data_IF_126391670996
#
_entry.id   IF_126391670996
#
_cell.length_a   1.000
_cell.length_b   1.000
_cell.length_c   1.000
_cell.angle_alpha   90.00
_cell.angle_beta   90.00
_cell.angle_gamma   90.00
#
_symmetry.space_group_name_H-M   'P 1'
#
loop_
_entity.id
_entity.type
_entity.pdbx_description
1 polymer ?
#
# COMPACT_ATOMS: atom_id res chain seq x y z
N UNK A 1 12.39 5.95 5.55
CA UNK A 1 11.48 5.04 4.65
C UNK A 1 11.34 4.91 3.48
N UNK A 2 10.68 3.55 2.65
CA UNK A 2 11.09 3.62 1.44
C UNK A 2 9.07 3.26 0.77
N UNK A 3 8.84 3.71 -0.16
CA UNK A 3 7.88 3.40 -0.96
C UNK A 3 8.46 1.83 -1.99
N UNK A 4 7.39 1.40 -1.81
CA UNK A 4 7.50 -0.31 -2.67
C UNK A 4 6.43 0.03 -3.90
N UNK A 5 6.93 0.24 -5.39
CA UNK A 5 5.37 0.15 -5.95
C UNK A 5 6.26 -1.41 -6.95
N UNK A 6 4.91 -2.12 -7.05
CA UNK A 6 4.73 -3.69 -7.53
C UNK A 6 3.80 -3.90 -8.39
N UNK A 7 4.04 -4.15 -9.34
CA UNK A 7 3.16 -4.20 -10.59
C UNK A 7 3.55 -6.05 -11.08
N UNK A 8 2.14 -7.02 -10.81
CA UNK A 8 2.19 -8.22 -10.48
C UNK A 8 0.73 -8.75 -11.68
N UNK A 9 0.87 -9.58 -11.56
CA UNK A 9 -0.22 -10.68 -12.26
C UNK A 9 -1.95 -10.32 -11.32
N UNK A 10 -2.70 -10.22 -12.26
CA UNK A 10 -3.78 -10.05 -10.87
C UNK A 10 -4.42 -11.48 -10.51
N UNK A 11 -4.31 -12.55 -11.27
CA UNK A 11 -3.87 -14.32 -10.70
C UNK A 11 -3.39 -13.83 -9.39
N UNK A 12 -2.36 -13.87 -8.93
CA UNK A 12 -1.30 -13.60 -7.57
C UNK A 12 -1.77 -12.48 -6.81
N UNK A 13 -2.66 -11.99 -7.07
CA UNK A 13 -2.92 -10.30 -5.88
C UNK A 13 -3.45 -11.13 -5.10
N UNK A 14 -4.43 -11.82 -4.82
CA UNK A 14 -4.82 -12.32 -3.20
C UNK A 14 -3.77 -13.12 -2.47
N UNK A 15 -2.64 -13.85 -3.25
CA UNK A 15 -1.94 -14.74 -2.25
C UNK A 15 -0.71 -13.75 -1.83
N UNK A 16 -0.43 -12.88 -2.53
CA UNK A 16 0.79 -11.63 -2.59
C UNK A 16 0.53 -10.63 -1.23
N UNK A 17 -1.06 -10.67 -1.38
CA UNK A 17 -1.63 -9.39 0.10
C UNK A 17 -1.68 -10.31 0.94
N UNK A 18 -2.13 -11.52 1.35
CA UNK A 18 -2.46 -11.93 2.53
C UNK A 18 -0.28 -12.71 3.02
N UNK A 19 0.10 -12.80 2.27
CA UNK A 19 1.43 -12.80 2.72
C UNK A 19 2.34 -11.68 3.06
N UNK A 20 1.56 -10.64 2.33
CA UNK A 20 2.11 -9.58 2.90
C UNK A 20 1.93 -9.06 4.64
N UNK A 21 0.22 -9.09 4.96
CA UNK A 21 -0.21 -8.78 5.93
C UNK A 21 0.65 -9.87 7.08
N UNK A 22 0.50 -10.90 6.83
CA UNK A 22 1.78 -12.00 7.36
C UNK A 22 3.21 -11.53 8.15
N UNK A 23 3.36 -11.18 7.13
CA UNK A 23 5.03 -10.51 6.75
C UNK A 23 4.92 -9.11 7.88
N UNK A 24 3.97 -8.46 8.25
CA UNK A 24 4.10 -7.15 9.14
C UNK A 24 3.75 -5.78 8.11
N UNK A 25 3.18 -6.43 6.76
CA UNK A 25 2.66 -4.69 6.28
C UNK A 25 0.89 -4.80 6.44
N UNK A 26 1.32 -4.13 7.38
CA UNK A 26 -0.05 -3.88 8.09
C UNK A 26 -1.12 -3.26 7.03
N UNK A 27 -0.74 -1.92 6.17
CA UNK A 27 -1.63 -1.11 5.36
C UNK A 27 -0.57 -1.07 4.02
N UNK A 28 -1.18 -1.05 3.03
CA UNK A 28 -0.75 -0.87 1.52
C UNK A 28 -2.02 -0.62 0.47
N UNK A 29 -1.96 -0.04 -0.71
CA UNK A 29 -3.19 0.64 -1.16
C UNK A 29 -2.77 -0.18 -2.62
N UNK A 30 -3.98 -0.86 -3.34
CA UNK A 30 -3.85 -1.04 -4.85
C UNK A 30 -4.71 -0.54 -5.74
N UNK A 31 -4.19 -1.04 -7.01
CA UNK A 31 -5.14 -0.20 -8.24
C UNK A 31 -5.07 -1.47 -8.89
N UNK A 32 -6.06 -1.40 -9.95
CA UNK A 32 -5.64 -2.03 -11.49
C UNK A 32 -5.38 -1.40 -12.70
N UNK A 33 -4.44 -1.52 -13.14
CA UNK A 33 -3.22 -0.80 -13.93
C UNK A 33 -3.90 -1.93 -15.26
N UNK A 34 -3.50 -0.57 -16.48
CA UNK A 34 -3.03 -1.40 -17.98
C UNK A 34 -1.33 -0.99 -18.07
N UNK A 35 -0.91 -2.08 -18.95
CA UNK A 35 -0.01 -2.08 -19.26
C UNK A 35 -0.08 -2.71 -21.36
N UNK A 36 1.28 -1.91 -21.83
CA UNK A 36 1.65 -2.24 -22.73
C UNK A 36 2.94 -3.46 -22.74
N UNK A 37 2.75 -4.33 -23.23
CA UNK A 37 4.01 -4.93 -23.46
C UNK A 37 4.26 -5.47 -25.11
N UNK A 38 5.61 -6.08 -25.28
CA UNK A 38 5.86 -6.62 -26.66
C UNK A 38 5.52 -8.13 -26.85
N UNK A 39 5.15 -8.35 -25.65
CA UNK A 39 4.32 -9.93 -25.33
C UNK A 39 2.79 -9.87 -25.71
N UNK A 40 2.78 -9.97 -26.82
CA UNK A 40 1.40 -10.02 -27.74
C UNK A 40 0.77 -10.66 -26.92
N UNK A 41 -0.82 -10.85 -26.20
CA UNK A 41 -1.28 -11.67 -25.49
C UNK A 41 -2.63 -11.97 -26.73
N UNK A 42 -2.58 -13.57 -26.77
CA UNK A 42 -3.41 -13.38 -28.47
C UNK A 42 -4.63 -14.12 -27.07
N UNK A 43 -5.42 -13.27 -27.31
CA UNK A 43 -7.14 -14.00 -26.64
C UNK A 43 -8.04 -14.63 -28.02
N UNK A 44 -8.77 -15.33 -27.91
CA UNK A 44 -9.79 -16.12 -28.61
C UNK A 44 -11.29 -15.84 -28.32
N UNK A 45 -11.86 -15.36 -29.25
CA UNK A 45 -13.24 -14.97 -28.51
C UNK A 45 -14.28 -15.45 -29.87
N UNK A 46 -14.96 -16.27 -29.84
CA UNK A 46 -15.61 -17.30 -30.57
C UNK A 46 -15.11 -16.96 -31.71
N UNK A 47 -13.63 -18.43 -31.65
CA UNK A 47 -13.14 -18.81 -32.47
C UNK A 47 -12.19 -18.04 -33.11
N UNK A 48 -12.07 -16.78 -32.79
CA UNK A 48 -11.11 -15.41 -33.95
C UNK A 48 -10.47 -15.07 -32.69
N UNK A 49 -9.12 -14.85 -33.04
CA UNK A 49 -7.68 -14.54 -32.51
C UNK A 49 -8.17 -13.15 -32.83
N UNK A 50 -7.99 -12.51 -30.96
CA UNK A 50 -7.33 -10.92 -30.90
C UNK A 50 -5.88 -10.73 -30.64
N UNK A 51 -5.26 -10.17 -30.99
CA UNK A 51 -4.27 -10.03 -30.38
C UNK A 51 -4.56 -8.90 -29.60
N UNK A 52 -4.10 -8.40 -28.45
CA UNK A 52 -4.38 -7.05 -27.52
C UNK A 52 -2.72 -6.79 -26.83
N UNK A 53 -2.35 -5.45 -26.63
CA UNK A 53 -1.53 -5.12 -26.74
C UNK A 53 -1.47 -4.57 -25.23
N UNK A 54 -3.09 -4.80 -24.83
CA UNK A 54 -3.19 -4.33 -23.74
C UNK A 54 -3.41 -5.78 -22.52
N UNK A 55 -2.47 -5.52 -21.46
CA UNK A 55 -2.38 -6.51 -19.87
C UNK A 55 -2.95 -5.75 -19.05
N UNK A 56 -3.90 -6.16 -18.23
CA UNK A 56 -4.16 -6.25 -16.78
C UNK A 56 -3.59 -6.49 -15.98
N UNK A 57 -3.26 -5.89 -15.21
CA UNK A 57 -2.10 -5.80 -14.33
C UNK A 57 -2.67 -5.35 -12.73
N UNK A 58 -1.96 -5.72 -11.48
CA UNK A 58 -2.66 -4.94 -9.95
C UNK A 58 -1.41 -4.25 -9.72
N UNK A 59 -1.64 -3.20 -8.76
CA UNK A 59 -0.43 -2.54 -8.92
C UNK A 59 -0.45 -2.14 -7.37
N UNK A 60 0.41 -2.44 -6.62
CA UNK A 60 0.55 -2.11 -4.76
C UNK A 60 1.82 -0.94 -4.90
N UNK A 61 1.30 -0.55 -4.02
CA UNK A 61 1.88 0.67 -3.51
C UNK A 61 2.07 0.61 -2.11
N UNK A 62 3.48 0.24 -1.24
CA UNK A 62 3.46 0.14 0.26
C UNK A 62 4.47 1.43 0.36
N UNK A 63 4.36 1.67 1.82
CA UNK A 63 5.00 2.74 2.90
C UNK A 63 5.28 2.05 3.37
N UNK A 64 6.48 1.58 3.92
CA UNK A 64 7.36 0.75 5.15
C UNK A 64 8.63 1.42 5.32
N UNK A 65 8.82 1.01 6.47
CA UNK A 65 10.21 1.59 7.19
C UNK A 65 11.32 0.90 6.60
N UNK A 66 12.36 0.91 6.79
CA UNK A 66 13.76 0.87 6.03
C UNK A 66 13.66 -0.92 6.26
N UNK A 67 13.89 -0.84 7.82
CA UNK A 67 14.26 -2.67 8.25
C UNK A 67 12.78 -3.64 7.62
N UNK A 68 11.86 -3.15 7.28
CA UNK A 68 11.30 -3.86 6.66
C UNK A 68 11.36 -4.25 5.23
N UNK A 69 11.49 -2.87 4.65
CA UNK A 69 12.21 -3.06 3.41
C UNK A 69 11.92 -4.52 2.28
N UNK A 70 13.37 -5.13 2.68
CA UNK A 70 14.09 -6.11 2.26
C UNK A 70 13.10 -7.46 2.59
N UNK A 71 12.24 -7.56 3.40
CA UNK A 71 11.29 -8.64 3.34
C UNK A 71 10.11 -8.48 2.64
N UNK A 72 9.62 -7.07 2.94
CA UNK A 72 8.65 -6.84 2.02
C UNK A 72 8.70 -6.97 0.28
N UNK A 73 9.88 -6.76 -0.09
CA UNK A 73 10.81 -7.22 -1.41
C UNK A 73 10.42 -9.20 -1.77
N UNK A 74 11.15 -9.55 -0.91
CA UNK A 74 11.29 -10.89 -0.99
C UNK A 74 9.89 -11.41 -0.90
N UNK A 75 9.04 -11.07 -0.16
CA UNK A 75 7.74 -11.26 -0.01
C UNK A 75 6.74 -11.22 -1.59
N UNK A 76 6.71 -9.89 -1.42
CA UNK A 76 6.46 -9.63 -3.40
C UNK A 76 6.72 -10.94 -4.03
N UNK A 77 8.41 -10.81 -4.20
CA UNK A 77 8.80 -11.54 -5.32
C UNK A 77 8.88 -13.20 -5.23
N UNK A 78 8.63 -13.70 -4.18
CA UNK A 78 8.26 -15.08 -3.40
C UNK A 78 6.85 -15.64 -4.12
N UNK A 79 5.67 -14.47 -3.91
CA UNK A 79 4.45 -14.81 -4.08
C UNK A 79 3.96 -14.85 -5.64
N UNK A 80 4.61 -13.71 -5.75
CA UNK A 80 4.17 -13.17 -7.30
C UNK A 80 5.11 -13.70 -8.80
N UNK A 81 6.19 -14.08 -8.32
CA UNK A 81 6.88 -14.99 -9.54
C UNK A 81 6.18 -16.20 -9.74
N UNK A 82 5.89 -16.24 -11.33
CA UNK A 82 5.40 -17.83 -11.80
C UNK A 82 6.92 -18.16 -12.51
N UNK A 83 8.02 -17.33 -13.04
CA UNK A 83 9.01 -17.77 -13.81
C UNK A 83 8.96 -17.44 -15.49
N UNK A 84 7.58 -16.99 -15.48
CA UNK A 84 7.38 -16.83 -17.11
C UNK A 84 7.33 -15.33 -17.43
N UNK A 85 7.66 -15.14 -18.79
CA UNK A 85 7.61 -13.65 -19.33
C UNK A 85 6.29 -12.90 -18.79
N UNK A 86 6.46 -11.78 -17.68
CA UNK A 86 5.17 -10.77 -17.71
C UNK A 86 4.76 -11.08 -16.31
N UNK A 87 5.69 -11.35 -15.35
CA UNK A 87 5.15 -11.67 -13.72
C UNK A 87 5.08 -10.60 -13.36
N UNK A 88 5.62 -9.63 -13.90
CA UNK A 88 6.09 -7.89 -13.49
C UNK A 88 6.94 -7.05 -12.84
N UNK A 89 6.71 -6.10 -12.30
CA UNK A 89 8.28 -5.65 -11.49
C UNK A 89 8.07 -4.77 -10.30
N UNK A 90 8.96 -4.95 -9.32
CA UNK A 90 9.13 -4.55 -8.16
C UNK A 90 10.09 -3.01 -8.39
N UNK A 91 9.88 -1.86 -7.85
CA UNK A 91 10.80 -0.79 -7.95
C UNK A 91 10.88 0.31 -6.16
N UNK A 92 11.73 0.53 -5.62
CA UNK A 92 12.08 1.47 -4.49
C UNK A 92 12.18 2.51 -4.60
N UNK A 93 11.73 3.79 -4.02
CA UNK A 93 12.39 5.14 -4.05
C UNK A 93 11.90 5.52 -2.40
N UNK A 94 13.02 6.36 -2.33
CA UNK A 94 13.16 6.94 -0.38
C UNK A 94 11.84 7.87 -0.48
N UNK A 95 11.47 7.89 0.40
CA UNK A 95 10.19 9.02 1.07
C UNK A 95 11.07 9.94 2.15
N UNK A 96 10.94 11.35 1.45
CA UNK A 96 11.87 12.18 2.58
C UNK A 96 10.78 12.63 3.59
N UNK A 97 9.20 12.36 3.68
CA UNK A 97 8.58 13.05 3.96
C UNK A 97 7.21 12.32 4.56
N UNK A 98 6.68 12.10 5.29
CA UNK A 98 5.70 11.11 5.52
C UNK A 98 4.66 11.65 6.68
N UNK A 99 3.25 12.18 5.88
CA UNK A 99 2.79 13.30 7.44
C UNK A 99 1.42 12.40 7.20
N UNK A 100 1.04 11.94 8.62
CA UNK A 100 -0.68 11.57 8.92
C UNK A 100 -1.76 12.88 8.66
N UNK A 101 -2.89 12.47 7.75
CA UNK A 101 -3.79 13.27 7.42
C UNK A 101 -4.05 13.68 8.77
N UNK A 102 -4.80 12.82 9.61
CA UNK A 102 -5.54 12.99 10.67
C UNK A 102 -4.99 14.20 11.75
N UNK A 103 -3.87 13.76 11.76
CA UNK A 103 -2.95 14.49 13.15
C UNK A 103 -2.19 15.64 12.61
N UNK A 104 -2.08 15.48 11.33
CA UNK A 104 -1.53 17.03 10.67
C UNK A 104 0.02 16.76 11.08
N UNK A 105 0.61 15.84 11.44
CA UNK A 105 1.91 15.73 12.02
C UNK A 105 2.84 15.17 10.50
N UNK A 106 4.03 15.78 10.70
CA UNK A 106 5.34 14.87 10.01
C UNK A 106 5.76 13.65 10.78
N UNK A 107 5.27 12.15 10.88
CA UNK A 107 5.86 10.98 11.28
C UNK A 107 7.41 10.46 10.80
N UNK A 108 7.95 11.36 11.40
CA UNK A 108 9.49 11.06 11.54
C UNK A 108 9.75 9.78 12.44
N UNK A 109 8.90 8.92 13.65
CA UNK A 109 8.95 8.46 14.60
C UNK A 109 8.39 6.94 13.88
N UNK A 110 7.56 6.84 12.57
CA UNK A 110 7.63 5.70 12.22
C UNK A 110 9.21 4.76 11.99
N UNK A 111 10.12 5.48 11.78
CA UNK A 111 11.48 4.47 12.02
C UNK A 111 12.05 4.74 13.43
N UNK A 112 11.12 5.16 14.35
CA UNK A 112 11.61 4.74 15.63
C UNK A 112 10.39 3.66 16.01
N UNK A 113 11.29 2.76 16.90
CA UNK A 113 9.98 1.59 17.25
C UNK A 113 9.83 2.52 18.63
N UNK A 114 8.67 2.90 18.54
CA UNK A 114 7.45 3.75 19.80
C UNK A 114 7.78 2.69 20.95
N UNK A 115 8.86 3.43 22.21
CA UNK A 115 8.32 2.83 23.47
C UNK A 115 6.81 2.77 23.88
N UNK A 116 6.12 1.84 24.89
CA UNK A 116 4.81 1.59 25.02
C UNK A 116 4.21 3.08 25.51
N UNK A 117 4.92 3.78 26.36
CA UNK A 117 4.98 4.94 27.00
C UNK A 117 4.52 6.13 25.75
N UNK A 118 4.96 6.26 24.63
CA UNK A 118 5.22 7.19 24.06
C UNK A 118 3.78 6.59 22.78
N UNK A 119 3.20 5.07 23.15
CA UNK A 119 2.17 5.10 21.96
C UNK A 119 0.45 5.52 23.21
N UNK A 120 0.87 5.32 24.48
CA UNK A 120 0.40 5.88 25.60
C UNK A 120 0.30 7.34 25.34
N UNK A 121 1.13 8.14 25.06
CA UNK A 121 0.83 9.65 25.08
C UNK A 121 0.40 9.55 23.82
N UNK A 122 0.22 9.58 23.43
CA UNK A 122 0.56 9.87 21.68
C UNK A 122 -1.75 9.08 21.46
N UNK A 123 -1.89 8.07 22.14
CA UNK A 123 -3.50 8.06 22.27
C UNK A 123 -3.84 8.91 23.00
N UNK A 124 -3.63 9.20 24.53
CA UNK A 124 -3.97 10.03 25.12
C UNK A 124 -4.10 11.36 24.45
N UNK A 125 -3.09 11.84 23.84
CA UNK A 125 -3.37 12.78 23.14
C UNK A 125 -4.00 13.70 21.42
N UNK A 126 -4.73 11.84 21.29
CA UNK A 126 -5.65 11.35 20.34
C UNK A 126 -6.82 11.93 20.98
N UNK A 127 -6.97 11.27 22.46
CA UNK A 127 -8.25 11.33 22.94
C UNK A 127 -8.41 12.88 22.99
N UNK A 128 -8.15 13.80 23.41
CA UNK A 128 -8.14 15.20 23.53
C UNK A 128 -8.43 15.84 22.53
N UNK A 129 -8.04 15.62 21.40
CA UNK A 129 -8.36 16.50 19.96
C UNK A 129 -9.24 16.12 19.84
N UNK A 130 -9.96 14.16 20.05
CA UNK A 130 -11.25 14.08 19.55
C UNK A 130 -12.69 14.82 20.49
N UNK A 131 -12.08 14.39 21.60
CA UNK A 131 -13.26 15.25 22.72
C UNK A 131 -13.05 16.72 22.42
N UNK A 132 -11.64 17.93 22.18
CA UNK A 132 -12.02 18.79 22.27
C UNK A 132 -12.73 19.38 20.37
N UNK A 133 -13.00 18.56 19.61
CA UNK A 133 -13.40 18.33 18.26
C UNK A 133 -14.62 18.33 18.35
N UNK A 134 -15.08 17.71 19.05
CA UNK A 134 -16.98 17.32 19.38
C UNK A 134 -17.17 18.64 20.59
N UNK A 135 -16.57 18.92 21.25
CA UNK A 135 -17.58 19.98 22.27
C UNK A 135 -18.12 21.18 20.91
N UNK A 136 -17.19 21.73 19.86
CA UNK A 136 -17.37 22.94 19.26
C UNK A 136 -18.09 22.70 18.63
N UNK A 137 -18.65 21.59 18.19
CA UNK A 137 -19.69 20.72 17.56
C UNK A 137 -21.28 21.15 18.50
N UNK A 138 -21.32 21.25 19.65
CA UNK A 138 -22.64 21.29 20.50
C UNK A 138 -22.61 22.53 20.56
N UNK A 139 -21.62 23.44 20.56
CA UNK A 139 -22.00 24.62 20.85
C UNK A 139 -22.66 25.73 19.48
N UNK A 140 -22.47 25.02 18.16
CA UNK A 140 -23.25 25.84 16.93
C UNK A 140 -24.53 25.10 16.64
N UNK A 141 -25.18 23.95 17.39
CA UNK A 141 -26.04 23.63 17.60
C UNK A 141 -27.23 24.34 18.26
N UNK A 142 -27.16 24.73 19.14
CA UNK A 142 -27.81 25.54 20.23
C UNK A 142 -28.31 27.13 20.17
N UNK A 143 -28.51 27.63 19.10
CA UNK A 143 -28.84 28.91 18.76
C UNK A 143 -30.35 28.46 17.69
N UNK A 144 -30.74 28.58 18.59
CA UNK A 144 -31.95 28.87 17.89
C UNK A 144 -33.29 29.03 18.89
#
# INVERSE_FOLDING_TARGET
>A
MKKIEAVIRRTRFDETKEALLENGVEWFSYVDVRGSSHARNRRVYRGVMYETDIIERMMLILIVRDELCDKAIDTIIRTARTGEIGDGRVWVSDIDHYYSIRTGRCDELINKKRSPEQVEADRAAEQAAHDAGNAHTKEASGGK
#
